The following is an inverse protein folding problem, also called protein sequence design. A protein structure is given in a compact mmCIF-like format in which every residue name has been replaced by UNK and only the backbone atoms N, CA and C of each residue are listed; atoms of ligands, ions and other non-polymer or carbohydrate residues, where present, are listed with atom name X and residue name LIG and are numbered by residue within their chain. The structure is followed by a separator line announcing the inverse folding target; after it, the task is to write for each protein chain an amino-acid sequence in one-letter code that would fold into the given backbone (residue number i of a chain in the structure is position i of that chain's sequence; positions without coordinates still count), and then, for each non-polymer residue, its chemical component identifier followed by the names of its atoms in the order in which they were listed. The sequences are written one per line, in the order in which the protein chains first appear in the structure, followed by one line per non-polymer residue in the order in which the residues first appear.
data_IF_342375728488
#
_entry.id   IF_342375728488
#
_cell.length_a   1.000
_cell.length_b   1.000
_cell.length_c   1.000
_cell.angle_alpha   90.00
_cell.angle_beta   90.00
_cell.angle_gamma   90.00
#
_symmetry.space_group_name_H-M   'P 1'
#
loop_
_entity.id
_entity.type
_entity.pdbx_description
1 polymer ?
#
# COMPACT_ATOMS: atom_id res chain seq x y z
N UNK A 1 8.18 5.85 16.74
CA UNK A 1 7.77 5.17 15.22
C UNK A 1 8.91 4.11 15.69
N UNK A 2 8.02 2.69 15.79
CA UNK A 2 8.92 1.75 15.29
C UNK A 2 9.88 1.92 13.75
N UNK A 3 10.63 1.93 13.55
CA UNK A 3 11.89 2.13 12.61
C UNK A 3 12.36 0.90 12.74
N UNK A 4 13.08 0.23 11.40
CA UNK A 4 13.69 -0.73 11.07
C UNK A 4 14.99 -0.41 12.00
N UNK A 5 15.66 0.75 11.97
CA UNK A 5 16.93 1.04 13.01
C UNK A 5 16.27 0.66 14.14
N UNK A 6 15.24 1.42 15.08
CA UNK A 6 14.73 0.85 16.50
C UNK A 6 14.26 -0.26 16.68
N UNK A 7 14.10 -1.44 15.85
CA UNK A 7 14.54 -2.89 15.46
C UNK A 7 15.70 -3.63 15.46
N UNK A 8 16.72 -2.77 15.07
CA UNK A 8 17.81 -3.32 14.73
C UNK A 8 18.60 -3.05 16.12
N UNK A 9 18.34 -2.27 16.75
CA UNK A 9 18.91 -1.55 18.01
C UNK A 9 18.19 -2.54 19.06
N UNK A 10 17.01 -2.89 19.13
CA UNK A 10 16.17 -3.86 19.85
C UNK A 10 16.68 -5.10 20.23
N UNK A 11 16.91 -5.88 18.89
CA UNK A 11 17.04 -7.17 18.80
C UNK A 11 18.15 -7.43 18.45
N UNK A 12 19.44 -6.61 17.95
CA UNK A 12 20.74 -6.79 17.81
C UNK A 12 21.85 -5.86 18.35
N UNK A 13 21.26 -5.07 19.01
CA UNK A 13 21.76 -3.63 19.78
C UNK A 13 22.48 -3.16 18.96
N UNK A 14 22.78 -2.78 17.46
CA UNK A 14 22.90 -1.93 16.68
C UNK A 14 22.06 -0.65 15.59
N UNK A 15 23.22 0.34 16.64
CA UNK A 15 22.50 1.68 16.28
C UNK A 15 22.73 2.08 14.87
N UNK A 16 21.69 2.23 14.39
CA UNK A 16 22.16 2.30 12.67
C UNK A 16 21.02 3.44 11.94
N UNK A 17 21.57 4.20 11.03
CA UNK A 17 20.79 5.62 10.71
C UNK A 17 19.92 5.07 9.62
N UNK A 18 19.01 5.56 9.37
CA UNK A 18 17.68 5.47 8.04
C UNK A 18 18.48 5.41 7.21
N UNK A 19 19.40 6.60 6.94
CA UNK A 19 20.17 6.33 5.90
C UNK A 19 21.26 5.36 5.72
N UNK A 20 22.04 4.57 6.16
CA UNK A 20 22.38 4.07 6.41
C UNK A 20 22.34 2.54 6.07
N UNK A 21 20.87 2.12 6.24
CA UNK A 21 19.53 1.03 6.35
C UNK A 21 19.10 1.34 4.72
N UNK A 22 19.09 2.34 4.76
CA UNK A 22 18.27 2.81 2.99
C UNK A 22 19.74 2.22 1.95
N UNK A 23 21.00 2.41 2.30
CA UNK A 23 21.99 2.34 1.41
C UNK A 23 22.05 0.87 1.08
N UNK A 24 22.06 0.09 2.39
CA UNK A 24 21.77 -1.39 2.43
C UNK A 24 20.94 -1.87 1.59
N UNK A 25 19.98 -1.58 2.01
CA UNK A 25 18.69 -2.14 0.69
C UNK A 25 18.25 -1.84 -0.45
N UNK A 26 19.47 -0.22 -0.98
CA UNK A 26 19.66 -0.16 -2.34
C UNK A 26 20.73 -1.44 -2.93
N UNK A 27 21.56 -2.10 -2.53
CA UNK A 27 22.51 -3.14 -2.49
C UNK A 27 21.89 -4.13 -2.76
N UNK A 28 21.15 -4.46 -1.28
CA UNK A 28 20.14 -5.74 -1.30
C UNK A 28 18.98 -5.98 -2.47
N UNK A 29 18.25 -5.24 -2.59
CA UNK A 29 17.12 -4.89 -3.61
C UNK A 29 17.55 -4.59 -5.05
N UNK A 30 18.80 -4.06 -5.58
CA UNK A 30 19.37 -4.25 -6.12
C UNK A 30 19.84 -5.70 -7.05
N UNK A 31 20.43 -6.44 -5.96
CA UNK A 31 21.02 -7.70 -6.42
C UNK A 31 19.76 -8.48 -6.52
N UNK A 32 18.49 -8.51 -6.22
CA UNK A 32 17.22 -9.43 -6.15
C UNK A 32 16.35 -8.97 -7.36
N UNK A 33 16.94 -7.62 -7.96
CA UNK A 33 16.00 -7.38 -8.89
C UNK A 33 16.25 -7.86 -9.98
N UNK A 34 17.45 -8.00 -10.73
CA UNK A 34 18.70 -8.88 -11.59
C UNK A 34 18.18 -10.68 -12.12
N UNK A 35 17.41 -11.00 -10.75
CA UNK A 35 16.58 -12.38 -11.38
C UNK A 35 15.24 -11.94 -12.29
N UNK A 36 15.63 -12.71 -13.45
CA UNK A 36 14.66 -12.43 -14.43
C UNK A 36 13.47 -13.28 -14.83
N UNK A 37 13.14 -14.62 -13.98
CA UNK A 37 12.37 -15.98 -13.72
C UNK A 37 11.60 -15.87 -12.36
N UNK A 38 10.53 -14.96 -12.44
CA UNK A 38 9.78 -15.02 -11.19
C UNK A 38 9.07 -15.93 -10.24
N UNK A 39 9.28 -17.52 -11.39
CA UNK A 39 8.56 -18.49 -11.11
C UNK A 39 9.72 -19.05 -10.31
N UNK A 40 11.20 -18.47 -10.30
CA UNK A 40 11.98 -19.07 -9.31
C UNK A 40 11.52 -18.77 -7.65
N UNK A 41 10.83 -17.54 -7.66
CA UNK A 41 10.40 -17.32 -6.43
C UNK A 41 9.00 -17.48 -5.95
N UNK A 42 8.71 -18.23 -6.70
CA UNK A 42 7.05 -18.52 -6.54
C UNK A 42 7.20 -19.62 -5.21
N UNK A 43 7.86 -20.38 -4.93
CA UNK A 43 7.81 -20.89 -3.45
C UNK A 43 8.41 -19.78 -2.29
N UNK A 44 8.86 -18.89 -2.14
CA UNK A 44 9.22 -17.67 -1.69
C UNK A 44 8.54 -17.12 -1.61
N UNK A 45 7.06 -16.88 -2.50
CA UNK A 45 6.09 -15.92 -2.02
C UNK A 45 5.40 -16.42 -1.32
N UNK A 46 5.29 -17.74 -0.99
CA UNK A 46 3.99 -18.67 -0.36
C UNK A 46 4.44 -18.73 0.90
N UNK A 47 6.13 -18.74 1.06
CA UNK A 47 6.53 -18.33 2.82
C UNK A 47 6.20 -16.75 3.15
N UNK A 48 6.72 -16.30 2.52
CA UNK A 48 6.02 -14.78 2.67
C UNK A 48 4.95 -14.69 2.88
N UNK A 49 3.46 -15.05 2.10
CA UNK A 49 2.59 -14.90 2.71
C UNK A 49 1.98 -15.73 3.83
N UNK A 50 2.86 -16.37 4.45
CA UNK A 50 2.37 -17.07 5.69
C UNK A 50 3.16 -16.23 6.76
N UNK A 51 4.17 -15.55 6.37
CA UNK A 51 4.96 -14.75 7.34
C UNK A 51 3.67 -13.14 7.32
N UNK A 52 3.53 -12.83 6.91
CA UNK A 52 1.90 -11.75 6.96
C UNK A 52 0.91 -12.38 7.41
N UNK A 53 0.49 -13.43 7.12
CA UNK A 53 -0.71 -14.47 7.81
C UNK A 53 -0.52 -14.50 9.16
N UNK A 54 0.61 -14.97 9.83
CA UNK A 54 1.22 -15.16 11.24
C UNK A 54 1.41 -13.52 11.44
N UNK A 55 1.41 -11.96 10.84
CA UNK A 55 1.87 -10.99 11.88
C UNK A 55 0.25 -10.50 11.61
N UNK A 56 -0.40 -10.97 10.50
CA UNK A 56 -2.08 -10.74 10.89
C UNK A 56 -2.61 -11.16 11.87
N UNK A 57 -2.51 -12.51 12.27
CA UNK A 57 -2.97 -13.54 13.32
C UNK A 57 -2.44 -12.37 14.78
N UNK A 58 -1.58 -12.19 14.81
CA UNK A 58 -0.91 -11.67 16.24
C UNK A 58 -1.00 -10.30 16.22
N UNK A 59 -1.78 -9.91 15.50
CA UNK A 59 -1.92 -7.97 15.36
C UNK A 59 -3.74 -8.46 16.12
N UNK A 60 -4.32 -9.83 15.66
CA UNK A 60 -5.35 -9.73 15.85
C UNK A 60 -5.42 -10.30 17.34
N UNK A 61 -4.53 -11.11 17.76
CA UNK A 61 -4.54 -11.78 19.68
C UNK A 61 -4.54 -10.56 20.11
N UNK A 62 -3.21 -9.50 20.11
CA UNK A 62 -3.00 -8.27 20.79
C UNK A 62 -4.29 -7.18 20.34
N UNK A 63 -5.21 -7.15 19.68
CA UNK A 63 -6.56 -6.52 19.68
C UNK A 63 -7.43 -6.84 20.78
N UNK A 64 -7.66 -8.25 20.76
CA UNK A 64 -8.58 -9.53 21.47
C UNK A 64 -8.22 -9.41 22.49
N UNK A 65 -6.96 -9.51 22.72
CA UNK A 65 -6.67 -9.02 24.51
C UNK A 65 -6.51 -7.88 24.55
N UNK A 66 -6.67 -6.55 23.94
CA UNK A 66 -6.69 -5.37 24.31
C UNK A 66 -8.72 -4.83 24.39
N UNK A 67 -8.94 -5.70 23.53
CA UNK A 67 -10.68 -5.46 24.09
C UNK A 67 -11.22 -6.37 24.98
N UNK A 68 -10.43 -7.61 25.42
CA UNK A 68 -10.94 -7.90 26.59
C UNK A 68 -11.00 -6.98 27.63
N UNK A 69 -9.42 -6.82 28.21
CA UNK A 69 -9.39 -5.66 29.16
C UNK A 69 -9.76 -4.36 29.13
N UNK A 70 -9.78 -3.60 28.13
CA UNK A 70 -10.79 -2.30 27.77
C UNK A 70 -12.20 -2.32 27.28
N UNK A 71 -12.72 -3.45 26.95
CA UNK A 71 -13.68 -3.10 26.14
C UNK A 71 -14.02 -2.59 24.70
N UNK A 72 -14.83 -2.45 23.73
CA UNK A 72 -15.05 -1.66 22.45
C UNK A 72 -14.76 -0.47 22.78
N UNK A 73 -13.20 0.22 21.62
CA UNK A 73 -12.69 1.38 21.24
C UNK A 73 -13.80 2.36 20.26
N UNK A 74 -14.78 1.48 20.01
CA UNK A 74 -15.37 1.86 19.04
C UNK A 74 -16.30 3.48 18.95
N UNK A 75 -16.79 3.49 20.08
CA UNK A 75 -17.29 4.75 20.82
C UNK A 75 -16.35 6.21 20.54
N UNK A 76 -14.57 5.40 20.27
CA UNK A 76 -13.70 6.88 21.04
C UNK A 76 -13.67 7.26 19.31
N UNK A 77 -14.26 6.84 18.28
CA UNK A 77 -14.03 6.92 16.77
C UNK A 77 -15.58 7.50 16.07
N UNK A 78 -15.69 8.95 15.58
CA UNK A 78 -16.64 9.29 15.14
C UNK A 78 -17.45 8.15 14.10
N UNK A 79 -18.47 8.35 13.76
CA UNK A 79 -19.16 7.13 12.56
C UNK A 79 -18.50 8.37 11.18
N UNK A 80 -18.27 9.42 10.93
CA UNK A 80 -17.90 10.06 9.64
C UNK A 80 -16.56 10.48 10.37
N UNK A 81 -15.78 10.28 9.28
CA UNK A 81 -14.00 11.01 9.58
C UNK A 81 -14.56 12.57 8.61
N UNK A 82 -14.70 13.62 8.95
CA UNK A 82 -14.98 14.65 7.71
C UNK A 82 -13.72 15.16 6.99
N UNK A 83 -12.53 15.09 7.94
CA UNK A 83 -11.51 15.44 7.77
C UNK A 83 -10.67 14.31 6.69
N UNK A 84 -10.09 13.07 6.98
CA UNK A 84 -9.69 12.37 6.46
C UNK A 84 -10.33 11.45 5.42
N UNK A 85 -11.71 11.41 5.29
CA UNK A 85 -12.31 10.14 4.41
C UNK A 85 -11.98 10.01 3.25
N UNK A 86 -11.54 11.38 2.58
CA UNK A 86 -11.11 11.71 1.14
C UNK A 86 -9.72 10.21 0.88
N UNK A 87 -8.82 10.29 2.07
CA UNK A 87 -7.70 9.73 2.19
C UNK A 87 -8.27 8.24 1.97
N UNK A 88 -9.13 8.06 2.75
CA UNK A 88 -9.34 6.52 2.85
C UNK A 88 -10.42 5.99 1.41
N UNK A 89 -10.24 6.71 0.46
CA UNK A 89 -10.99 5.93 -0.80
C UNK A 89 -9.42 6.21 -1.78
N UNK A 90 -8.67 7.16 -1.48
CA UNK A 90 -7.47 6.80 -2.67
C UNK A 90 -6.57 5.42 -2.05
N UNK A 91 -6.49 5.25 -0.47
CA UNK A 91 -6.05 4.15 0.21
C UNK A 91 -6.94 2.76 -0.51
N UNK A 92 -8.19 2.52 -0.63
CA UNK A 92 -9.08 1.64 -1.19
C UNK A 92 -8.73 1.45 -1.97
N UNK A 93 -8.46 2.14 -3.23
CA UNK A 93 -8.10 1.84 -4.71
C UNK A 93 -6.80 1.64 -4.78
N UNK A 94 -5.48 1.65 -4.29
CA UNK A 94 -4.52 2.02 -4.10
C UNK A 94 -4.52 0.04 -3.42
N UNK A 95 -5.36 -0.69 -2.50
CA UNK A 95 -5.30 -1.26 -2.00
C UNK A 95 -5.27 -2.96 -2.87
N UNK A 96 -6.01 -1.87 -4.10
CA UNK A 96 -6.22 -2.75 -4.81
C UNK A 96 -5.37 -2.88 -6.21
N UNK A 97 -4.24 -2.12 -5.86
CA UNK A 97 -3.68 -2.31 -7.13
C UNK A 97 -2.76 -4.28 -7.48
N UNK A 98 -2.94 -4.16 -8.15
CA UNK A 98 -2.32 -5.45 -8.88
C UNK A 98 -2.60 -5.70 -10.07
N UNK A 99 -3.49 -4.88 -11.00
CA UNK A 99 -3.43 -5.07 -12.32
C UNK A 99 -2.23 -5.56 -13.25
N UNK A 100 -1.32 -4.52 -13.10
CA UNK A 100 -0.50 -4.77 -13.84
C UNK A 100 0.52 -6.34 -13.67
N UNK A 101 0.39 -7.10 -12.58
CA UNK A 101 0.47 -8.24 -12.41
C UNK A 101 -0.51 -9.42 -13.23
N UNK A 102 -1.73 -9.19 -13.53
CA UNK A 102 -2.79 -9.87 -13.71
C UNK A 102 -2.36 -11.00 -14.96
N UNK A 103 -1.87 -9.62 -16.14
CA UNK A 103 -1.38 -10.65 -17.53
C UNK A 103 0.01 -11.80 -17.50
N UNK A 104 0.83 -10.89 -16.71
CA UNK A 104 2.15 -11.99 -16.48
C UNK A 104 2.05 -13.19 -15.86
N UNK A 105 1.07 -13.11 -14.77
CA UNK A 105 0.66 -14.08 -13.87
C UNK A 105 -0.35 -15.12 -14.56
N UNK A 106 -1.71 -14.80 -15.54
CA UNK A 106 -2.18 -15.30 -16.22
C UNK A 106 -1.14 -16.48 -17.28
N UNK A 107 -0.08 -15.70 -17.62
CA UNK A 107 0.95 -16.23 -18.84
C UNK A 107 1.60 -17.88 -18.45
N UNK A 108 1.49 -17.82 -17.23
CA UNK A 108 2.68 -18.83 -16.56
C UNK A 108 1.81 -19.65 -15.44
N UNK A 109 0.31 -19.56 -15.87
CA UNK A 109 -0.80 -20.43 -14.81
C UNK A 109 -0.81 -21.79 -16.05
N UNK A 110 -0.98 -22.57 -15.09
CA UNK A 110 -0.73 -23.97 -15.81
C UNK A 110 -2.38 -23.77 -16.86
N UNK A 111 -3.61 -23.35 -16.27
CA UNK A 111 -4.80 -23.11 -17.30
C UNK A 111 -5.40 -22.19 -17.44
N UNK A 112 -4.62 -21.14 -18.15
CA UNK A 112 -4.72 -19.42 -18.51
C UNK A 112 -6.39 -19.18 -18.99
N UNK A 113 -7.04 -20.29 -19.66
CA UNK A 113 -8.11 -20.10 -19.95
C UNK A 113 -9.75 -19.84 -18.31
N UNK A 114 -8.88 -20.96 -17.44
CA UNK A 114 -9.65 -20.54 -16.38
C UNK A 114 -9.34 -19.58 -15.14
N UNK A 115 -8.77 -18.42 -15.53
CA UNK A 115 -7.44 -18.10 -14.43
C UNK A 115 -8.92 -16.54 -13.98
N UNK A 116 -9.34 -16.07 -14.68
CA UNK A 116 -10.81 -15.18 -14.63
C UNK A 116 -11.08 -15.59 -13.09
N UNK A 117 -11.80 -17.16 -13.00
CA UNK A 117 -12.07 -17.58 -11.68
C UNK A 117 -11.11 -16.98 -10.66
N UNK A 118 -9.86 -17.67 -10.48
CA UNK A 118 -9.23 -17.31 -9.79
C UNK A 118 -8.75 -15.83 -9.23
N UNK A 119 -8.90 -14.95 -10.42
CA UNK A 119 -9.46 -13.63 -10.19
C UNK A 119 -10.49 -13.13 -9.24
N UNK A 120 -11.35 -13.86 -9.21
CA UNK A 120 -13.13 -13.29 -8.56
C UNK A 120 -12.58 -14.36 -7.06
N UNK A 121 -11.70 -15.29 -7.23
CA UNK A 121 -11.63 -15.79 -6.14
C UNK A 121 -11.18 -14.49 -5.24
N UNK A 122 -9.79 -14.44 -5.65
CA UNK A 122 -8.79 -13.75 -5.01
C UNK A 122 -9.68 -12.17 -4.21
N UNK A 123 -10.13 -11.13 -5.37
CA UNK A 123 -10.76 -10.19 -4.90
C UNK A 123 -12.04 -10.48 -4.11
N UNK A 124 -12.60 -11.72 -3.70
CA UNK A 124 -13.43 -11.66 -2.89
C UNK A 124 -12.92 -12.04 -1.28
N UNK A 125 -11.61 -12.65 -1.10
CA UNK A 125 -11.57 -13.40 -0.60
C UNK A 125 -10.61 -12.05 0.24
N UNK A 126 -9.09 -11.00 -0.47
CA UNK A 126 -9.35 -9.80 -0.37
C UNK A 126 -10.22 -8.71 0.56
N UNK A 127 -11.07 -8.55 -0.56
CA UNK A 127 -12.21 -7.70 0.08
C UNK A 127 -12.55 -7.97 1.18
N UNK A 128 -12.77 -9.43 1.87
CA UNK A 128 -13.25 -9.71 2.91
C UNK A 128 -12.18 -9.68 3.89
N UNK A 129 -11.56 -9.80 4.02
CA UNK A 129 -9.94 -9.59 4.87
C UNK A 129 -9.90 -7.86 4.96
N UNK A 130 -9.96 -7.15 4.10
CA UNK A 130 -9.78 -5.65 4.29
C UNK A 130 -10.57 -5.45 5.14
N UNK A 131 -11.71 -5.80 5.09
CA UNK A 131 -13.67 -5.15 5.79
C UNK A 131 -13.14 -5.84 7.32
N UNK A 132 -12.83 -6.98 7.43
CA UNK A 132 -13.24 -7.47 8.34
C UNK A 132 -11.54 -7.16 9.43
N UNK A 133 -10.37 -7.23 8.71
CA UNK A 133 -9.31 -7.03 9.53
C UNK A 133 -9.44 -5.60 10.16
N UNK A 134 -9.88 -4.55 8.87
CA UNK A 134 -10.00 -2.83 9.22
C UNK A 134 -10.57 -2.74 10.26
N UNK A 135 -11.85 -3.48 10.23
CA UNK A 135 -12.73 -3.20 11.29
C UNK A 135 -12.66 -3.43 12.55
N UNK A 136 -12.06 -4.90 12.81
CA UNK A 136 -11.46 -5.24 13.96
C UNK A 136 -10.52 -4.19 14.58
N UNK A 137 -9.53 -4.15 13.76
CA UNK A 137 -8.59 -2.99 14.50
C UNK A 137 -9.38 -1.71 14.76
N UNK A 138 -9.93 -0.98 14.46
CA UNK A 138 -10.60 -0.14 14.50
C UNK A 138 -11.62 -0.18 15.86
N UNK A 139 -12.34 -1.23 16.03
CA UNK A 139 -12.88 -1.96 17.09
C UNK A 139 -12.04 -1.78 18.23
N UNK A 140 -10.79 -2.33 18.32
CA UNK A 140 -10.28 -2.82 19.29
C UNK A 140 -9.11 -1.92 19.78
N UNK A 141 -8.30 -1.25 18.52
CA UNK A 141 -7.54 0.65 19.12
C UNK A 141 -8.13 1.55 19.14
N UNK A 142 -9.27 2.07 18.02
CA UNK A 142 -10.01 2.94 17.95
C UNK A 142 -8.85 4.45 18.02
N UNK A 143 -9.14 5.42 18.89
CA UNK A 143 -8.65 6.55 18.95
C UNK A 143 -6.97 6.38 19.47
N UNK A 144 -6.36 5.23 19.91
CA UNK A 144 -5.18 4.73 19.82
C UNK A 144 -4.56 4.62 18.98
N UNK A 145 -4.51 4.72 17.64
CA UNK A 145 -4.05 4.43 16.54
C UNK A 145 -3.57 5.97 16.16
N UNK A 146 -2.43 6.38 16.79
CA UNK A 146 -1.81 7.41 16.25
C UNK A 146 -1.32 7.85 14.57
N UNK A 147 -0.92 6.57 14.47
CA UNK A 147 0.33 6.50 13.48
C UNK A 147 -0.96 5.22 11.96
N UNK A 148 -0.41 5.79 10.94
CA UNK A 148 -1.11 4.84 9.67
C UNK A 148 -0.82 3.21 9.71
N UNK A 149 -0.14 2.82 10.36
CA UNK A 149 0.80 1.48 10.59
C UNK A 149 0.47 1.09 11.82
N UNK A 150 -1.00 -0.27 11.92
CA UNK A 150 -1.24 -0.75 12.81
C UNK A 150 -0.59 -1.75 13.72
N UNK A 151 0.93 -1.95 12.90
CA UNK A 151 2.31 -2.57 14.14
C UNK A 151 2.80 -1.50 14.54
N UNK A 152 2.60 -0.40 14.53
CA UNK A 152 3.33 0.64 15.75
C UNK A 152 2.37 0.76 17.07
N UNK A 153 1.00 0.12 16.65
CA UNK A 153 0.33 0.08 17.94
C UNK A 153 0.03 -0.98 18.19
N UNK A 154 1.23 -1.95 18.34
CA UNK A 154 1.82 -3.30 19.07
C UNK A 154 2.72 -2.84 20.62
N UNK A 155 2.25 -3.46 21.86
CA UNK A 155 3.02 -3.45 22.93
C UNK A 155 4.46 -3.71 22.35
N UNK A 156 5.27 -3.05 23.47
CA UNK A 156 6.47 -3.76 23.11
C UNK A 156 6.78 -4.59 24.14
N UNK A 157 7.66 -5.50 23.54
CA UNK A 157 8.03 -6.99 23.95
C UNK A 157 8.51 -7.34 22.47
N UNK A 158 9.41 -8.73 23.03
CA UNK A 158 9.91 -9.89 22.21
C UNK A 158 9.18 -10.27 21.21
N UNK A 159 7.51 -10.51 21.75
CA UNK A 159 7.38 -11.77 20.33
C UNK A 159 6.63 -9.92 19.12
N UNK A 160 6.44 -8.89 19.80
CA UNK A 160 6.18 -7.74 18.82
C UNK A 160 7.15 -7.46 17.97
N UNK A 161 8.36 -7.31 18.76
CA UNK A 161 9.70 -7.33 17.83
C UNK A 161 10.32 -8.40 16.82
N UNK A 162 9.78 -9.92 17.17
CA UNK A 162 9.85 -11.21 16.30
C UNK A 162 9.09 -10.55 15.19
N UNK A 163 7.58 -10.68 15.61
CA UNK A 163 6.83 -10.74 14.10
C UNK A 163 7.52 -9.25 13.46
N UNK A 164 7.27 -8.01 13.65
CA UNK A 164 7.90 -6.59 12.83
C UNK A 164 8.97 -7.31 12.03
N UNK A 165 9.99 -8.25 12.72
CA UNK A 165 11.08 -8.85 11.57
C UNK A 165 10.77 -9.71 10.73
N UNK A 166 9.78 -10.50 11.23
CA UNK A 166 8.77 -11.17 9.88
C UNK A 166 8.57 -11.10 9.05
N UNK A 167 7.87 -9.84 9.48
CA UNK A 167 7.00 -8.80 8.95
C UNK A 167 8.14 -7.91 7.37
N UNK A 168 8.98 -7.63 8.05
CA UNK A 168 10.18 -6.56 7.40
C UNK A 168 10.65 -7.76 6.43
N UNK A 169 11.22 -9.03 6.88
CA UNK A 169 11.39 -10.07 6.09
C UNK A 169 10.54 -10.76 4.82
N UNK A 170 9.61 -10.47 4.89
CA UNK A 170 8.37 -10.91 3.87
C UNK A 170 8.59 -9.87 2.87
N UNK A 171 8.99 -8.09 2.99
CA UNK A 171 8.78 -7.39 2.05
C UNK A 171 10.32 -7.74 1.32
N UNK A 172 10.97 -8.06 1.66
CA UNK A 172 12.54 -8.32 0.71
C UNK A 172 11.75 -9.39 -0.62
N UNK A 173 10.91 -10.46 0.24
CA UNK A 173 10.76 -11.53 -1.14
C UNK A 173 9.43 -10.81 -1.77
N UNK A 174 8.60 -9.89 -1.59
CA UNK A 174 7.55 -9.42 -2.38
C UNK A 174 7.93 -8.36 -3.19
N UNK A 175 9.03 -7.66 -2.94
CA UNK A 175 9.63 -6.35 -3.80
C UNK A 175 10.29 -7.14 -4.98
N UNK A 176 10.76 -8.12 -5.70
CA UNK A 176 11.11 -8.39 -6.68
C UNK A 176 9.88 -8.69 -7.13
N UNK A 177 8.57 -8.61 -7.48
CA UNK A 177 7.69 -9.66 -7.51
C UNK A 177 6.78 -8.08 -8.25
N UNK A 178 6.27 -6.77 -7.17
CA UNK A 178 6.11 -5.58 -7.63
C UNK A 178 7.34 -5.43 -8.70
N UNK A 179 8.34 -4.86 -8.17
CA UNK A 179 9.20 -4.70 -9.64
C UNK A 179 9.51 -5.24 -11.24
N UNK A 180 8.76 -6.88 -11.18
CA UNK A 180 8.68 -7.49 -12.25
C UNK A 180 7.92 -6.45 -13.62
N UNK A 181 6.49 -6.18 -13.29
CA UNK A 181 5.85 -5.55 -14.21
C UNK A 181 6.62 -4.00 -15.01
N UNK A 182 7.16 -3.58 -13.93
CA UNK A 182 7.87 -2.35 -14.22
C UNK A 182 9.01 -2.60 -14.57
N UNK A 183 10.09 -3.97 -14.35
CA UNK A 183 11.01 -3.96 -15.57
C UNK A 183 11.03 -4.32 -16.82
N UNK A 184 9.66 -5.02 -17.06
CA UNK A 184 9.08 -5.72 -18.74
C UNK A 184 8.71 -4.50 -19.16
N UNK A 185 8.12 -3.64 -18.69
CA UNK A 185 7.62 -2.28 -19.47
C UNK A 185 8.40 -1.35 -19.86
N UNK A 186 9.34 -1.08 -18.67
CA UNK A 186 10.56 -0.79 -19.47
C UNK A 186 11.83 -1.07 -20.35
N UNK A 187 11.86 -2.31 -19.92
CA UNK A 187 12.24 -3.28 -20.74
C UNK A 187 12.09 -2.89 -22.55
N UNK A 188 10.69 -3.22 -22.49
CA UNK A 188 9.93 -3.08 -23.78
C UNK A 188 10.12 -1.74 -24.24
N UNK A 189 10.24 -0.34 -23.69
CA UNK A 189 10.36 0.44 -24.22
C UNK A 189 11.38 1.31 -24.83
N UNK A 190 12.54 0.87 -24.02
CA UNK A 190 14.29 1.14 -24.00
C UNK A 190 14.75 -0.45 -24.84
N UNK A 191 14.11 -1.15 -25.18
CA UNK A 191 15.19 -2.19 -25.61
C UNK A 191 14.44 -3.08 -26.70
N UNK A 192 13.12 -3.17 -27.05
CA UNK A 192 12.39 -3.96 -27.60
C UNK A 192 13.21 -4.59 -28.67
N UNK A 193 13.82 -3.32 -29.45
CA UNK A 193 14.41 -3.71 -31.10
C UNK A 193 15.88 -3.58 -30.59
N UNK A 194 16.80 -4.21 -29.81
CA UNK A 194 18.10 -4.04 -29.73
C UNK A 194 18.22 -5.57 -29.71
N UNK A 195 19.08 -6.11 -30.24
CA UNK A 195 19.68 -7.17 -30.28
C UNK A 195 20.44 -7.86 -29.21
N UNK A 196 20.32 -9.49 -29.12
CA UNK A 196 20.59 -10.24 -27.59
C UNK A 196 21.83 -10.16 -27.39
N UNK A 197 22.36 -9.03 -27.25
CA UNK A 197 23.86 -8.91 -26.77
C UNK A 197 24.27 -8.46 -25.76
N UNK A 198 25.38 -8.83 -24.64
CA UNK A 198 25.87 -8.59 -23.34
C UNK A 198 25.68 -7.35 -23.12
N UNK A 199 25.88 -6.12 -24.15
CA UNK A 199 25.30 -4.84 -23.80
C UNK A 199 23.95 -4.71 -23.40
N UNK A 200 22.83 -4.84 -24.03
CA UNK A 200 21.83 -5.09 -23.88
C UNK A 200 21.48 -5.42 -22.60
N UNK A 201 22.05 -6.49 -22.13
CA UNK A 201 22.08 -7.31 -20.88
C UNK A 201 22.27 -6.48 -19.79
N UNK A 202 23.51 -5.54 -19.84
CA UNK A 202 24.12 -4.87 -18.86
C UNK A 202 22.99 -3.45 -18.62
N UNK A 203 22.76 -3.06 -19.95
CA UNK A 203 21.88 -1.75 -20.01
C UNK A 203 20.40 -1.90 -19.45
N UNK A 204 20.19 -2.93 -19.33
CA UNK A 204 18.47 -3.80 -18.55
C UNK A 204 19.05 -3.91 -17.12
N UNK A 205 20.20 -4.23 -16.95
CA UNK A 205 20.38 -4.10 -15.37
C UNK A 205 20.71 -3.17 -15.09
N UNK A 206 21.58 -2.02 -15.37
CA UNK A 206 21.69 -0.58 -14.96
C UNK A 206 20.01 0.11 -14.61
N UNK A 207 18.78 -0.33 -15.59
CA UNK A 207 17.93 0.85 -15.46
C UNK A 207 16.82 -0.17 -14.56
N UNK A 208 17.40 -1.41 -14.24
CA UNK A 208 16.60 -1.75 -13.00
C UNK A 208 17.48 -1.24 -11.70
N UNK A 209 18.62 -1.23 -11.71
CA UNK A 209 19.36 -0.46 -10.27
C UNK A 209 18.97 0.88 -10.01
N UNK A 210 18.80 1.74 -11.78
CA UNK A 210 18.04 3.45 -11.32
C UNK A 210 16.83 2.76 -10.84
N UNK A 211 15.75 1.79 -10.80
CA UNK A 211 14.62 2.07 -10.81
C UNK A 211 14.72 1.85 -9.31
N UNK A 212 15.54 0.71 -8.65
CA UNK A 212 15.12 0.46 -7.14
C UNK A 212 15.98 1.50 -6.50
N UNK A 213 16.62 2.57 -7.22
CA UNK A 213 17.75 3.56 -6.53
C UNK A 213 16.14 4.63 -6.28
N UNK A 214 15.75 4.54 -7.58
CA UNK A 214 14.64 6.07 -7.36
C UNK A 214 13.57 5.81 -6.22
N UNK A 215 13.58 4.07 -6.09
CA UNK A 215 12.15 4.11 -4.60
C UNK A 215 12.72 4.10 -3.40
N UNK A 216 14.38 4.26 -3.35
CA UNK A 216 15.15 4.30 -2.21
C UNK A 216 14.84 5.87 -1.70
N UNK A 217 15.22 6.43 -2.72
CA UNK A 217 15.19 7.97 -2.60
C UNK A 217 13.84 8.65 -2.45
N UNK A 218 12.79 8.03 -3.13
CA UNK A 218 11.07 7.81 -2.57
C UNK A 218 10.67 7.35 -0.70
N UNK A 219 11.61 6.90 -0.47
CA UNK A 219 11.46 6.36 0.85
C UNK A 219 12.16 6.84 1.66
N UNK A 220 13.23 8.06 1.63
CA UNK A 220 13.67 8.76 2.28
C UNK A 220 13.09 9.44 2.45
N UNK A 221 12.79 10.52 1.11
CA UNK A 221 11.78 11.93 1.09
C UNK A 221 10.15 11.43 1.49
N UNK A 222 9.81 10.88 1.50
CA UNK A 222 8.09 10.42 1.53
C UNK A 222 7.93 9.57 2.78
N UNK A 223 8.69 8.99 3.64
CA UNK A 223 8.07 7.72 4.37
C UNK A 223 7.73 8.41 5.85
N UNK A 224 7.80 9.68 6.00
CA UNK A 224 7.47 9.69 7.15
C UNK A 224 5.82 10.36 6.87
N UNK A 225 5.19 10.99 5.93
CA UNK A 225 3.99 10.64 5.12
C UNK A 225 3.55 10.16 4.05
N UNK A 226 3.95 8.46 5.12
CA UNK A 226 3.57 7.36 3.62
C UNK A 226 2.25 7.43 3.35
N UNK A 227 0.76 7.80 4.00
CA UNK A 227 -0.12 7.51 3.83
C UNK A 227 -0.92 8.58 3.35
N UNK A 228 -0.76 9.97 3.36
CA UNK A 228 -0.75 11.31 2.42
C UNK A 228 -0.07 10.47 0.90
N UNK A 229 0.83 9.88 0.81
CA UNK A 229 1.76 9.65 -0.38
C UNK A 229 0.60 8.69 -1.16
N UNK A 230 0.53 7.76 -0.50
CA UNK A 230 -0.75 6.71 -1.16
C UNK A 230 -2.23 6.94 -1.76
N UNK A 231 -2.56 7.75 -0.75
CA UNK A 231 -3.72 8.42 -0.89
C UNK A 231 -3.72 9.23 -2.10
N UNK A 232 -3.12 10.33 -2.54
CA UNK A 232 -2.61 10.48 -3.69
C UNK A 232 -2.22 10.04 -4.83
N UNK A 233 -1.31 8.80 -4.10
CA UNK A 233 -1.03 8.08 -5.43
C UNK A 233 -2.51 6.77 -6.39
N UNK A 234 -3.03 6.59 -5.44
CA UNK A 234 -3.93 5.89 -5.19
C UNK A 234 -5.30 6.60 -6.70
N UNK A 235 -5.38 7.68 -6.05
CA UNK A 235 -6.04 8.75 -6.76
C UNK A 235 -5.58 9.32 -8.32
N UNK A 236 -4.23 9.68 -8.52
CA UNK A 236 -3.65 9.92 -9.38
C UNK A 236 -3.14 8.66 -10.46
N UNK A 237 -2.97 7.60 -9.56
CA UNK A 237 -2.65 6.50 -10.71
C UNK A 237 -3.10 5.17 -10.77
N UNK A 238 -3.62 4.81 -9.60
CA UNK A 238 -3.83 3.83 -9.81
C UNK A 238 -5.92 4.39 -10.22
N UNK A 239 -6.59 5.20 -10.05
CA UNK A 239 -8.04 5.55 -10.00
C UNK A 239 -7.58 5.17 -12.00
N UNK A 240 -7.04 6.16 -12.74
CA UNK A 240 -7.51 6.09 -13.80
C UNK A 240 -7.24 4.52 -14.23
N UNK A 241 -6.18 4.03 -14.15
CA UNK A 241 -6.24 2.54 -14.36
C UNK A 241 -7.14 1.45 -13.96
N UNK A 242 -7.83 1.56 -13.01
CA UNK A 242 -8.86 0.92 -12.09
C UNK A 242 -9.89 1.13 -13.21
N UNK A 243 -10.71 2.78 -13.32
CA UNK A 243 -11.99 2.84 -13.75
C UNK A 243 -11.72 3.53 -15.02
N UNK A 244 -10.89 4.45 -15.25
CA UNK A 244 -10.95 5.19 -16.34
C UNK A 244 -10.39 4.85 -17.68
N UNK A 245 -9.10 3.76 -17.73
CA UNK A 245 -8.92 3.33 -18.77
C UNK A 245 -10.16 1.79 -19.11
N UNK A 246 -10.67 1.12 -18.76
CA UNK A 246 -11.18 0.17 -19.25
C UNK A 246 -12.96 0.60 -19.24
N UNK A 247 -12.95 1.77 -18.57
CA UNK A 247 -14.67 2.13 -19.39
C UNK A 247 -13.98 2.81 -20.74
N UNK A 248 -12.93 3.67 -20.70
CA UNK A 248 -12.78 4.61 -22.21
C UNK A 248 -12.59 3.23 -23.33
N UNK A 249 -11.71 2.54 -23.02
CA UNK A 249 -11.50 1.15 -23.92
C UNK A 249 -12.85 0.58 -23.79
N UNK A 250 -14.18 -0.08 -23.22
CA UNK A 250 -15.12 -0.51 -23.55
C UNK A 250 -15.93 0.03 -24.34
N UNK A 251 -15.73 1.65 -23.88
CA UNK A 251 -16.62 2.67 -24.61
C UNK A 251 -16.07 2.57 -26.45
N UNK A 252 -15.33 2.48 -26.53
CA UNK A 252 -14.82 2.75 -27.82
C UNK A 252 -14.58 1.76 -28.59
N UNK A 253 -14.44 0.57 -28.51
CA UNK A 253 -14.06 -0.95 -28.54
C UNK A 253 -15.21 -1.73 -28.71
N UNK A 254 -16.05 -1.67 -27.60
CA UNK A 254 -16.98 -2.79 -27.51
C UNK A 254 -18.46 -2.20 -27.20
N UNK A 255 -18.99 -0.99 -26.97
CA UNK A 255 -19.82 -0.60 -26.97
C UNK A 255 -21.08 -0.62 -27.85
N UNK A 256 -21.97 -1.75 -28.02
CA UNK A 256 -22.54 -1.72 -28.94
C UNK A 256 -23.95 -1.09 -28.51
N UNK A 257 -24.09 -0.97 -27.85
CA UNK A 257 -25.59 -0.64 -27.13
C UNK A 257 -25.50 1.19 -26.87
N UNK A 258 -26.81 2.06 -27.05
CA UNK A 258 -26.61 3.32 -26.00
C UNK A 258 -26.33 3.15 -24.32
N UNK A 259 -27.35 2.33 -23.99
CA UNK A 259 -27.36 1.63 -22.35
C UNK A 259 -25.38 1.41 -21.81
N UNK A 260 -24.93 0.57 -22.33
CA UNK A 260 -23.52 0.36 -22.45
C UNK A 260 -22.53 1.60 -22.26
N UNK A 261 -23.07 2.04 -23.24
CA UNK A 261 -21.98 3.60 -23.37
C UNK A 261 -22.62 4.85 -22.27
N UNK A 262 -23.67 4.88 -22.28
CA UNK A 262 -24.28 5.83 -21.08
C UNK A 262 -23.73 4.86 -19.88
N UNK A 263 -23.21 3.60 -19.76
CA UNK A 263 -22.80 3.35 -18.15
C UNK A 263 -21.46 3.58 -18.24
N UNK A 264 -20.57 3.22 -19.43
CA UNK A 264 -19.22 3.70 -19.37
C UNK A 264 -18.98 5.25 -19.41
N UNK A 265 -19.87 6.36 -19.74
CA UNK A 265 -19.55 7.63 -19.75
C UNK A 265 -19.92 8.07 -18.22
N UNK A 266 -20.96 7.24 -17.44
CA UNK A 266 -21.23 7.65 -16.18
C UNK A 266 -20.07 7.18 -14.96
N UNK A 267 -18.96 6.28 -15.29
CA UNK A 267 -18.11 5.91 -14.58
C UNK A 267 -16.73 6.53 -15.12
N UNK A 268 -16.70 7.45 -16.42
CA UNK A 268 -15.95 7.97 -17.06
C UNK A 268 -15.90 9.50 -16.08
N UNK A 269 -17.04 9.84 -16.01
CA UNK A 269 -17.08 10.85 -15.41
C UNK A 269 -16.97 10.53 -13.73
N UNK A 270 -17.46 9.87 -13.43
CA UNK A 270 -16.82 9.40 -11.90
C UNK A 270 -15.95 9.63 -11.35
N UNK A 271 -14.86 8.55 -12.10
CA UNK A 271 -13.37 8.15 -12.23
C UNK A 271 -12.43 9.82 -12.66
N UNK A 272 -13.21 10.54 -13.39
CA UNK A 272 -12.43 11.58 -13.58
C UNK A 272 -13.14 13.04 -11.85
N UNK A 273 -13.88 12.79 -11.78
CA UNK A 273 -14.30 13.40 -10.38
C UNK A 273 -13.89 12.78 -9.61
N UNK A 274 -13.75 11.73 -9.03
CA UNK A 274 -13.24 11.12 -7.68
C UNK A 274 -11.61 11.16 -7.60
N UNK A 275 -11.12 10.96 -8.77
CA UNK A 275 -9.61 11.56 -8.96
C UNK A 275 -8.86 13.03 -8.82
N UNK A 276 -9.97 13.62 -8.93
CA UNK A 276 -9.77 15.55 -8.92
C UNK A 276 -9.97 15.74 -7.57
N UNK A 277 -11.42 15.49 -7.32
CA UNK A 277 -11.61 15.45 -5.90
C UNK A 277 -10.58 14.69 -4.57
N UNK A 278 -10.27 13.57 -5.14
CA UNK A 278 -9.68 13.01 -3.81
C UNK A 278 -7.49 13.50 -4.01
N UNK A 279 -7.23 13.50 -5.30
CA UNK A 279 -5.95 14.60 -5.44
C UNK A 279 -5.70 16.02 -4.87
N UNK A 280 -7.32 16.92 -4.53
CA UNK A 280 -7.18 17.73 -4.36
C UNK A 280 -7.29 17.94 -2.72
N UNK A 281 -7.80 16.52 -2.22
CA UNK A 281 -8.04 16.95 -0.90
C UNK A 281 -6.69 16.18 -0.07
N UNK A 282 -6.08 15.14 -0.71
CA UNK A 282 -4.69 14.77 -0.59
C UNK A 282 -3.78 16.11 -0.42
N UNK A 283 -3.89 16.55 -1.51
CA UNK A 283 -2.90 17.46 -1.27
C UNK A 283 -2.68 18.88 -0.59
N UNK A 284 -3.98 19.22 -0.15
CA UNK A 284 -4.89 20.34 0.99
C UNK A 284 -4.57 19.71 2.26
N UNK A 285 -4.97 18.33 2.33
CA UNK A 285 -4.16 17.53 3.42
C UNK A 285 -2.74 17.28 3.84
N UNK A 286 -1.96 17.09 2.67
CA UNK A 286 -0.57 17.68 2.95
C UNK A 286 0.17 19.25 3.38
N UNK A 287 -0.47 20.14 2.51
CA UNK A 287 -0.05 20.98 2.82
C UNK A 287 -0.70 21.61 4.03
N UNK A 288 -1.56 21.56 4.37
CA UNK A 288 -2.40 21.51 6.08
C UNK A 288 -1.29 21.13 7.30
N UNK A 289 -0.47 21.79 7.79
CA UNK A 289 0.77 21.71 8.90
C UNK A 289 -0.16 21.03 10.12
N UNK A 290 0.95 19.94 10.68
CA UNK A 290 0.33 19.67 12.12
C UNK A 290 -0.28 20.11 13.21
N UNK A 291 -0.49 21.51 13.32
CA UNK A 291 -0.88 22.10 14.18
C UNK A 291 -3.06 21.91 14.33
N UNK A 292 -3.29 21.90 12.64
CA UNK A 292 -4.76 22.02 12.50
C UNK A 292 -5.11 20.34 12.88
N UNK A 293 -4.24 19.35 12.56
CA UNK A 293 -4.51 18.37 13.05
C UNK A 293 -4.62 17.79 14.79
N UNK A 294 -3.68 18.83 15.21
CA UNK A 294 -3.34 18.43 16.67
C UNK A 294 -4.37 19.31 17.66
N UNK A 295 -5.64 20.60 16.90
CA UNK A 295 -6.26 21.38 17.11
C UNK A 295 -7.72 20.57 16.79
N UNK A 296 -7.72 19.87 16.24
CA UNK A 296 -8.68 18.77 15.31
C UNK A 296 -8.60 18.03 16.44
N UNK A 297 -8.15 17.13 17.18
CA UNK A 297 -7.96 16.27 18.18
C UNK A 297 -7.97 16.65 19.33
N UNK A 298 -7.48 17.92 19.55
CA UNK A 298 -8.24 18.09 20.96
C UNK A 298 -9.04 18.27 21.59
N UNK A 299 -9.97 18.54 20.19
CA UNK A 299 -11.55 19.26 20.71
C UNK A 299 -12.58 18.01 20.80
N UNK A 300 -11.62 16.82 20.28
CA UNK A 300 -12.83 15.57 20.61
C UNK A 300 -11.99 14.85 22.12
N UNK A 301 -12.12 15.58 23.23
CA UNK A 301 -12.35 15.10 24.77
C UNK A 301 -13.62 15.29 25.01
N UNK A 302 -14.29 14.32 24.90
CA UNK A 302 -15.74 14.35 25.15
C UNK A 302 -15.80 14.95 26.83
N UNK A 303 -14.91 15.06 27.49
CA UNK A 303 -15.34 15.36 29.01
C UNK A 303 -14.67 17.08 29.00
N UNK A 304 -14.24 17.47 28.39
CA UNK A 304 -14.13 18.92 27.86
C UNK A 304 -15.09 19.89 27.21
N UNK A 305 -15.24 20.70 28.14
CA UNK A 305 -16.24 21.90 27.99
C UNK A 305 -15.74 22.74 26.73
N UNK A 306 -16.31 23.32 25.93
CA UNK A 306 -16.18 24.25 24.74
C UNK A 306 -14.94 25.20 25.35
N UNK A 307 -13.97 25.26 25.02
CA UNK A 307 -13.57 26.53 25.34
C UNK A 307 -14.09 28.12 24.52
N UNK A 308 -14.10 29.03 25.21
CA UNK A 308 -15.16 30.31 24.34
C UNK A 308 -13.40 30.65 23.29
N UNK A 309 -13.71 31.03 22.08
CA UNK A 309 -12.87 31.48 21.05
C UNK A 309 -13.50 32.77 21.42
N UNK A 310 -12.58 33.64 22.07
CA UNK A 310 -11.71 34.93 22.50
C UNK A 310 -11.39 35.30 21.19
N UNK A 311 -11.77 35.88 19.99
CA UNK A 311 -11.55 36.44 19.06
C UNK A 311 -10.46 37.92 19.75
N UNK A 312 -9.50 37.97 19.34
CA UNK A 312 -9.14 39.22 19.21
C UNK A 312 -7.95 39.27 18.62
#
# INVERSE_FOLDING_TARGET
MVNISHILYMVFGLDVDRITVSIGLLFIFGFLVFVRRIEIFASTHIFADILIAVTVIVIMIYGAMKLKDRGSMLSTVPFFNTVSYADAIGFSVYGYEGIGMIMPVQDITANPESYHKIVYAVIGVTCTMFVVFGQFCVVAWGSDMVTPLITDNLPDGIISYVVLGLFCINLFFSYPLQLYPVNVIVDNIFFSDWEKTPKRQFSKNTTRSITVGLSVVATILLGDKLDKFLSILGAIACTPIAFLFPALFHYKVSAKTQKQKTIDMVILIFAVSAMGYCTTMGILGWAGDEDVMKLKYANFNPNKPPTPTTLA
#
